data_IF_657689029934
#
_entry.id   IF_657689029934
#
_cell.length_a   1.000
_cell.length_b   1.000
_cell.length_c   1.000
_cell.angle_alpha   90.00
_cell.angle_beta   90.00
_cell.angle_gamma   90.00
#
_symmetry.space_group_name_H-M   'P 1'
#
loop_
_entity.id
_entity.type
_entity.pdbx_description
1 polymer ?
#
# COMPACT_ATOMS: atom_id res chain seq x y z
N UNK A 1 12.62 1.93 10.24
CA UNK A 1 11.71 1.84 8.75
C UNK A 1 10.28 2.01 9.43
N UNK A 2 9.42 2.94 8.97
CA UNK A 2 8.21 2.83 9.66
C UNK A 2 7.46 2.59 8.74
N UNK A 3 6.57 1.93 8.70
CA UNK A 3 5.61 1.22 7.79
C UNK A 3 4.48 1.39 8.15
N UNK A 4 3.46 2.41 7.62
CA UNK A 4 2.15 2.69 7.50
C UNK A 4 0.93 1.51 6.80
N UNK A 5 0.20 1.16 7.66
CA UNK A 5 -1.35 0.69 7.25
C UNK A 5 -2.54 1.36 7.49
N UNK A 6 -2.85 1.66 6.03
CA UNK A 6 -4.34 2.30 6.07
C UNK A 6 -5.77 1.58 5.80
N UNK A 7 -6.35 1.30 6.12
CA UNK A 7 -7.73 1.13 5.10
C UNK A 7 -8.19 2.15 4.50
N UNK A 8 -8.54 2.69 3.24
CA UNK A 8 -8.82 3.68 3.02
C UNK A 8 -10.05 3.70 2.89
N UNK A 9 -10.93 2.76 3.07
CA UNK A 9 -12.67 2.79 2.88
C UNK A 9 -13.31 3.66 1.77
N UNK A 10 -12.90 3.37 0.31
CA UNK A 10 -12.63 4.27 -1.04
C UNK A 10 -11.85 5.54 -0.49
N UNK A 11 -10.90 4.97 -1.85
CA UNK A 11 -9.46 6.13 -2.09
C UNK A 11 -10.27 7.78 -2.82
N UNK A 12 -11.69 7.29 -3.46
CA UNK A 12 -12.19 8.75 -4.14
C UNK A 12 -12.72 9.44 -2.84
N UNK A 13 -13.36 9.24 -1.70
CA UNK A 13 -13.64 9.97 -1.13
C UNK A 13 -12.88 11.57 -0.72
N UNK A 14 -13.61 12.56 -0.82
CA UNK A 14 -13.16 13.83 -0.42
C UNK A 14 -11.96 14.12 0.35
N UNK A 15 -12.13 13.64 1.61
CA UNK A 15 -11.05 13.68 2.80
C UNK A 15 -10.18 12.64 2.74
N UNK A 16 -9.81 12.17 1.27
CA UNK A 16 -8.80 11.05 1.60
C UNK A 16 -7.81 10.82 1.34
N UNK A 17 -7.29 12.56 0.14
CA UNK A 17 -6.13 12.55 0.01
C UNK A 17 -5.50 13.52 0.87
N UNK A 18 -6.40 14.43 1.49
CA UNK A 18 -5.46 15.41 2.74
C UNK A 18 -5.38 14.59 3.66
N UNK A 19 -6.15 13.32 4.28
CA UNK A 19 -5.80 12.71 5.25
C UNK A 19 -4.33 11.89 5.27
N UNK A 20 -4.22 11.08 3.75
CA UNK A 20 -3.21 10.18 3.22
C UNK A 20 -1.83 11.60 3.33
N UNK A 21 -1.92 12.48 2.98
CA UNK A 21 -1.06 13.05 3.28
C UNK A 21 -0.32 13.91 4.32
N UNK A 22 -1.57 13.82 5.36
CA UNK A 22 -1.29 14.32 6.84
C UNK A 22 -0.56 12.93 7.44
N UNK A 23 -1.14 11.99 7.29
CA UNK A 23 -0.11 10.65 7.74
C UNK A 23 0.80 10.93 7.40
N UNK A 24 1.33 11.64 6.16
CA UNK A 24 3.20 11.28 5.73
C UNK A 24 3.28 12.11 6.39
N UNK A 25 3.08 13.11 6.36
CA UNK A 25 3.88 14.26 7.16
C UNK A 25 3.80 14.00 8.65
N UNK A 26 2.80 13.72 9.21
CA UNK A 26 3.17 13.66 10.70
C UNK A 26 4.07 12.00 11.16
N UNK A 27 4.03 11.12 10.20
CA UNK A 27 4.86 9.73 10.66
C UNK A 27 5.79 9.43 9.82
N UNK A 28 6.25 10.23 8.83
CA UNK A 28 7.47 9.92 7.68
C UNK A 28 7.59 8.62 7.49
N UNK A 29 6.48 7.79 6.86
CA UNK A 29 7.18 6.34 6.54
C UNK A 29 7.60 6.32 5.43
N UNK A 30 8.20 5.22 5.33
CA UNK A 30 8.99 5.48 3.66
C UNK A 30 8.42 3.84 3.16
N UNK A 31 7.24 3.22 3.72
CA UNK A 31 6.15 2.54 3.11
C UNK A 31 4.86 2.63 3.48
N UNK A 32 3.54 2.33 2.49
CA UNK A 32 2.48 2.70 2.76
C UNK A 32 1.72 1.27 2.15
N UNK A 33 0.78 1.21 3.41
CA UNK A 33 0.16 -0.32 2.49
C UNK A 33 -1.43 0.64 2.72
N UNK A 34 -2.58 0.23 1.90
CA UNK A 34 -3.28 1.08 1.39
C UNK A 34 -4.31 -0.28 1.11
N UNK A 35 -5.82 -0.50 1.95
CA UNK A 35 -6.41 -1.74 1.39
C UNK A 35 -7.80 -0.75 1.22
N UNK A 36 -8.61 -1.12 0.47
CA UNK A 36 -10.27 -0.63 0.29
C UNK A 36 -9.86 0.70 -0.78
N UNK A 37 -8.94 0.62 -1.76
CA UNK A 37 -9.12 1.48 -2.33
C UNK A 37 -10.46 1.92 -3.39
N UNK A 38 -10.73 1.12 -3.93
CA UNK A 38 -11.74 1.26 -4.87
C UNK A 38 -11.18 1.72 -6.12
N UNK A 39 -12.12 1.36 -7.11
CA UNK A 39 -11.70 1.43 -8.43
C UNK A 39 -10.19 0.47 -9.13
N UNK A 40 -9.92 0.96 -10.24
CA UNK A 40 -9.08 0.21 -10.98
C UNK A 40 -7.67 1.02 -10.79
N UNK A 41 -6.93 -0.32 -11.00
CA UNK A 41 -5.33 -0.56 -10.26
C UNK A 41 -4.38 0.54 -10.97
N UNK A 42 -4.86 1.03 -12.24
CA UNK A 42 -4.41 2.05 -12.77
C UNK A 42 -4.98 3.33 -12.36
N UNK A 43 -6.07 3.87 -11.98
CA UNK A 43 -6.49 4.71 -11.64
C UNK A 43 -6.45 5.39 -10.25
N UNK A 44 -6.17 4.35 -9.65
CA UNK A 44 -5.62 4.21 -8.05
C UNK A 44 -4.24 4.76 -7.89
N UNK A 45 -3.35 4.01 -8.83
CA UNK A 45 -1.50 4.43 -8.84
C UNK A 45 -1.80 5.56 -9.81
N UNK A 46 -2.20 5.75 -10.58
CA UNK A 46 -1.96 7.39 -11.14
C UNK A 46 -2.37 8.32 -9.81
N UNK A 47 -3.44 8.43 -9.39
CA UNK A 47 -4.28 9.48 -8.41
C UNK A 47 -3.16 9.37 -7.29
N UNK A 48 -2.38 8.24 -6.42
CA UNK A 48 -2.08 8.43 -5.81
C UNK A 48 -0.35 8.94 -6.09
N UNK A 49 -0.08 8.76 -6.99
CA UNK A 49 1.45 9.44 -7.31
C UNK A 49 1.26 10.69 -7.70
N UNK A 50 -0.16 11.34 -7.79
CA UNK A 50 -0.20 12.60 -8.61
C UNK A 50 -0.23 13.35 -6.72
N UNK A 51 -0.85 12.64 -6.15
CA UNK A 51 -1.05 13.38 -4.49
C UNK A 51 0.11 13.45 -4.00
N UNK A 52 1.57 12.44 -4.14
CA UNK A 52 2.74 12.16 -3.26
C UNK A 52 4.08 12.27 -3.95
N UNK A 53 4.33 13.73 -4.60
CA UNK A 53 5.49 13.36 -5.42
C UNK A 53 6.92 12.88 -4.67
N UNK A 54 7.66 11.77 -5.52
CA UNK A 54 8.73 11.32 -4.72
C UNK A 54 8.11 9.57 -4.35
N UNK A 55 6.75 9.46 -4.49
CA UNK A 55 6.56 8.48 -3.69
C UNK A 55 6.12 7.16 -5.49
N UNK A 56 6.32 6.28 -5.49
CA UNK A 56 6.10 5.15 -6.24
C UNK A 56 5.17 3.96 -5.70
N UNK A 57 4.10 3.80 -6.22
CA UNK A 57 2.72 2.58 -6.06
C UNK A 57 2.70 1.36 -7.05
N UNK A 58 2.25 0.57 -6.84
CA UNK A 58 1.81 -0.65 -7.58
C UNK A 58 0.84 -1.05 -6.67
N UNK A 59 -0.10 -1.24 -7.12
CA UNK A 59 -1.90 -1.04 -6.92
C UNK A 59 -2.43 -2.68 -7.88
N UNK A 60 -3.43 -3.25 -7.11
CA UNK A 60 -4.15 -4.15 -7.77
C UNK A 60 -5.58 -3.97 -7.31
N UNK A 61 -6.14 -4.31 -8.43
CA UNK A 61 -7.44 -4.93 -8.16
C UNK A 61 -8.01 -6.04 -7.56
N UNK A 62 -9.15 -5.81 -6.97
CA UNK A 62 -9.78 -6.99 -6.24
C UNK A 62 -10.47 -7.73 -6.95
N UNK A 63 -10.47 -9.44 -6.74
CA UNK A 63 -11.92 -9.75 -6.70
C UNK A 63 -12.85 -10.08 -5.87
N UNK A 64 -14.04 -9.82 -6.85
CA UNK A 64 -15.24 -10.32 -5.80
C UNK A 64 -15.19 -8.35 -5.34
N UNK A 65 -15.88 -9.05 -3.74
CA UNK A 65 -16.07 -7.55 -2.53
C UNK A 65 -14.53 -6.51 -1.99
N UNK A 66 -13.65 -6.84 -2.16
CA UNK A 66 -12.67 -6.90 -1.96
C UNK A 66 -12.34 -5.25 -2.76
N UNK A 67 -11.91 -3.77 -2.01
CA UNK A 67 -12.03 -2.79 -2.75
C UNK A 67 -10.66 -2.66 -3.40
N UNK A 68 -10.26 -3.25 -3.46
CA UNK A 68 -8.35 -3.02 -3.61
C UNK A 68 -7.56 -2.72 -2.95
N UNK A 69 -5.92 -2.96 -3.33
CA UNK A 69 -5.12 -2.72 -2.87
C UNK A 69 -3.80 -1.81 -3.29
N UNK A 70 -3.25 -1.47 -2.14
CA UNK A 70 -1.80 -0.91 -3.12
C UNK A 70 -0.83 -0.73 -2.12
N UNK A 71 0.63 -0.86 -2.47
CA UNK A 71 1.54 -0.36 -1.89
C UNK A 71 2.57 0.50 -2.04
N UNK A 72 2.75 1.36 -1.60
CA UNK A 72 3.82 2.90 -1.68
C UNK A 72 5.48 2.75 -1.37
N UNK A 73 6.23 3.28 -1.81
CA UNK A 73 7.21 3.44 -1.28
C UNK A 73 7.84 4.81 -1.56
N UNK A 74 8.68 5.66 -0.50
CA UNK A 74 9.30 6.79 -1.50
C UNK A 74 10.75 6.26 -2.09
N UNK A 75 10.65 6.90 -3.67
CA UNK A 75 11.71 6.10 -4.24
C UNK A 75 13.04 6.72 -4.12
N UNK A 76 13.43 7.83 -3.24
CA UNK A 76 14.47 7.88 -2.73
C UNK A 76 15.06 7.31 -1.75
N UNK A 77 14.45 6.39 -1.20
CA UNK A 77 15.13 5.86 0.12
C UNK A 77 14.95 3.88 -0.27
N UNK A 78 13.68 4.18 -1.18
CA UNK A 78 13.44 2.46 -1.13
C UNK A 78 13.58 2.30 -2.68
N UNK A 79 14.01 1.06 -2.85
CA UNK A 79 14.21 0.59 -4.19
C UNK A 79 13.14 -1.26 -4.34
N UNK A 80 12.85 -1.00 -4.86
CA UNK A 80 11.77 -2.44 -5.18
C UNK A 80 12.91 -3.35 -6.15
N UNK A 81 12.68 -4.48 -5.31
CA UNK A 81 13.74 -5.48 -6.09
C UNK A 81 12.79 -6.14 -7.24
N UNK A 82 11.60 -6.70 -6.20
CA UNK A 82 10.77 -7.78 -7.60
C UNK A 82 9.19 -7.07 -6.84
N UNK A 83 7.85 -7.96 -6.76
CA UNK A 83 6.54 -7.51 -6.64
C UNK A 83 5.85 -8.43 -7.43
N UNK A 84 4.71 -9.25 -6.27
CA UNK A 84 4.09 -10.39 -6.63
C UNK A 84 2.54 -9.67 -6.16
N UNK A 85 1.28 -10.90 -7.01
CA UNK A 85 0.23 -11.15 -6.30
C UNK A 85 -0.47 -12.15 -5.88
N UNK A 86 -0.78 -12.26 -4.99
CA UNK A 86 -1.96 -14.02 -5.06
C UNK A 86 -3.45 -13.38 -4.34
N UNK A 87 -3.94 -14.65 -4.23
CA UNK A 87 -5.61 -14.63 -4.17
C UNK A 87 -5.81 -13.67 -2.59
N UNK A 88 -4.89 -13.66 -1.91
CA UNK A 88 -5.43 -13.03 -0.68
C UNK A 88 -4.77 -11.86 -0.53
N UNK A 89 -3.66 -10.83 -1.52
CA UNK A 89 -3.10 -9.89 -1.64
C UNK A 89 -2.06 -9.59 -2.23
N UNK A 90 -1.02 -8.68 -2.19
CA UNK A 90 -0.01 -8.45 -2.69
C UNK A 90 1.53 -7.75 -2.01
N UNK A 91 2.65 -8.50 -2.41
CA UNK A 91 3.72 -8.03 -1.88
C UNK A 91 5.05 -7.48 -2.78
N UNK A 92 6.06 -6.89 -1.60
CA UNK A 92 6.72 -6.70 -2.94
C UNK A 92 8.45 -6.77 -1.81
N UNK A 93 9.33 -7.05 -2.62
CA UNK A 93 10.53 -7.05 -1.81
C UNK A 93 11.28 -5.85 -2.33
N UNK A 94 11.86 -4.79 -1.26
CA UNK A 94 12.07 -3.86 -1.16
C UNK A 94 13.60 -3.87 -0.20
N UNK A 95 14.66 -2.88 -1.24
CA UNK A 95 16.03 -2.91 -0.80
C UNK A 95 15.50 -1.20 0.07
N UNK A 96 16.30 -1.20 1.50
CA UNK A 96 16.02 0.23 2.09
C UNK A 96 17.55 0.65 2.20
N UNK A 97 17.44 1.78 1.87
CA UNK A 97 18.82 2.80 1.65
C UNK A 97 19.69 3.16 2.88
N UNK A 98 18.54 3.12 3.63
CA UNK A 98 18.39 3.54 5.02
C UNK A 98 19.34 2.74 6.42
N UNK A 99 18.60 1.31 5.79
CA UNK A 99 19.09 0.38 6.75
C UNK A 99 19.89 -0.68 6.34
N UNK A 100 20.32 -0.55 4.69
CA UNK A 100 21.43 -1.65 3.73
C UNK A 100 20.55 -2.85 4.30
N UNK A 101 18.99 -2.97 4.33
CA UNK A 101 18.56 -4.52 4.57
C UNK A 101 17.16 -4.34 3.28
N UNK A 102 17.53 -5.65 2.60
CA UNK A 102 16.13 -6.01 1.94
C UNK A 102 14.84 -6.92 2.95
N UNK A 103 13.55 -6.17 2.73
CA UNK A 103 12.43 -6.45 3.35
C UNK A 103 11.37 -7.37 3.03
N UNK A 104 10.18 -8.22 2.96
CA UNK A 104 9.60 -8.17 2.42
C UNK A 104 8.13 -7.75 2.89
N UNK A 105 7.32 -6.93 1.99
CA UNK A 105 6.13 -6.40 2.83
C UNK A 105 5.04 -7.05 2.28
N UNK A 106 3.93 -7.06 2.86
CA UNK A 106 2.93 -7.94 2.29
C UNK A 106 1.67 -7.38 2.66
N UNK A 107 0.72 -6.80 1.79
CA UNK A 107 -0.64 -5.94 1.76
C UNK A 107 -1.48 -7.24 2.00
N UNK A 108 -2.29 -7.59 2.60
CA UNK A 108 -3.36 -8.75 2.52
C UNK A 108 -4.48 -8.34 2.29
N UNK A 109 -5.37 -9.05 1.98
CA UNK A 109 -7.12 -8.75 2.00
C UNK A 109 -7.45 -9.16 2.97
N UNK A 110 -9.09 -9.03 3.23
CA UNK A 110 -9.86 -9.79 4.60
C UNK A 110 -10.32 -10.09 5.31
N UNK A 111 -11.73 -9.71 5.74
CA UNK A 111 -12.02 -10.05 6.94
C UNK A 111 -11.03 -10.54 8.03
N UNK A 112 -11.33 -9.96 9.11
CA UNK A 112 -10.48 -10.34 10.07
C UNK A 112 -10.31 -12.29 10.44
N UNK A 113 -11.75 -12.75 10.14
CA UNK A 113 -12.07 -13.92 10.12
C UNK A 113 -10.91 -15.15 9.43
N UNK A 114 -10.47 -14.91 8.24
CA UNK A 114 -9.18 -15.15 7.41
C UNK A 114 -7.99 -15.28 7.63
N UNK A 115 -8.16 -13.92 8.28
CA UNK A 115 -6.18 -14.33 9.12
C UNK A 115 -6.70 -15.01 10.66
N UNK A 116 -7.61 -15.02 11.36
CA UNK A 116 -7.47 -15.99 12.55
C UNK A 116 -7.19 -17.77 11.94
N UNK A 117 -8.10 -17.69 10.90
CA UNK A 117 -8.42 -19.07 10.46
C UNK A 117 -6.99 -19.75 9.74
N UNK A 118 -5.73 -18.79 9.44
CA UNK A 118 -4.23 -18.81 9.41
C UNK A 118 -3.45 -19.16 10.64
N UNK A 119 -3.83 -18.68 11.51
CA UNK A 119 -2.98 -19.04 12.53
C UNK A 119 -3.63 -19.80 13.59
N UNK A 120 -4.97 -20.18 14.05
CA UNK A 120 -5.58 -20.98 14.39
C UNK A 120 -5.66 -22.83 13.83
#
# INVERSE_FOLDING_TARGET
MILLSYNCRDLASPQKKSSIKRMITLLDPQIILLQETMGSSDKVKEALESWLPGWVFEAMDTVGRSGGLAIGWVANQIRRENNWGFQSGMGIDVYSRETDRVYSVINIYGPYQDIFSLLG
#
